data_IF_850212438183
#
_entry.id   IF_850212438183
#
_cell.length_a   1.000
_cell.length_b   1.000
_cell.length_c   1.000
_cell.angle_alpha   90.00
_cell.angle_beta   90.00
_cell.angle_gamma   90.00
#
_symmetry.space_group_name_H-M   'P 1'
#
loop_
_entity.id
_entity.type
_entity.pdbx_description
1 polymer ?
#
# COMPACT_ATOMS: atom_id res chain seq x y z
N UNK A 1 -22.31 24.84 12.31
CA UNK A 1 -22.74 24.44 10.80
C UNK A 1 -24.03 23.21 10.73
N UNK A 2 -25.20 23.04 10.11
CA UNK A 2 -26.02 22.05 10.53
C UNK A 2 -25.28 20.65 9.99
N UNK A 3 -25.49 19.44 10.46
CA UNK A 3 -24.64 18.41 10.36
C UNK A 3 -25.77 17.74 8.84
N UNK A 4 -26.70 18.17 8.71
CA UNK A 4 -27.03 17.58 7.12
C UNK A 4 -26.13 18.47 5.86
N UNK A 5 -25.94 20.17 6.09
CA UNK A 5 -24.77 20.97 5.23
C UNK A 5 -23.43 20.00 5.74
N UNK A 6 -22.82 19.47 6.83
CA UNK A 6 -22.13 18.55 6.82
C UNK A 6 -21.39 17.32 6.12
N UNK A 7 -22.76 16.31 6.35
CA UNK A 7 -22.50 15.77 5.16
C UNK A 7 -22.51 15.89 3.28
N UNK A 8 -23.36 16.35 3.41
CA UNK A 8 -23.20 16.81 1.81
C UNK A 8 -22.31 17.36 1.56
N UNK A 9 -21.34 17.91 2.12
CA UNK A 9 -19.86 18.87 2.03
C UNK A 9 -18.85 17.28 1.96
N UNK A 10 -18.79 16.49 2.73
CA UNK A 10 -17.94 15.53 2.68
C UNK A 10 -18.67 14.14 1.82
N UNK A 11 -19.71 14.33 1.22
CA UNK A 11 -19.87 13.98 0.15
C UNK A 11 -19.37 13.98 -1.38
N UNK A 12 -19.73 15.47 -1.36
CA UNK A 12 -18.83 16.31 -2.21
C UNK A 12 -17.56 16.07 -2.59
N UNK A 13 -16.98 16.27 -1.27
CA UNK A 13 -15.21 15.80 -1.27
C UNK A 13 -15.11 14.50 -1.81
N UNK A 14 -15.80 13.53 -0.86
CA UNK A 14 -15.32 12.35 -1.36
C UNK A 14 -15.79 12.02 -2.93
N UNK A 15 -16.77 12.86 -3.89
CA UNK A 15 -16.58 12.58 -5.08
C UNK A 15 -15.72 13.13 -5.43
N UNK A 16 -14.83 14.22 -5.63
CA UNK A 16 -13.84 15.01 -5.61
C UNK A 16 -12.70 14.00 -5.58
N UNK A 17 -12.57 13.49 -4.43
CA UNK A 17 -10.88 12.60 -4.62
C UNK A 17 -11.29 11.54 -5.63
N UNK A 18 -12.43 10.81 -5.25
CA UNK A 18 -13.01 9.50 -6.53
C UNK A 18 -12.63 9.88 -8.24
N UNK A 19 -13.05 11.12 -8.33
CA UNK A 19 -13.12 11.78 -9.90
C UNK A 19 -11.24 12.16 -9.70
N UNK A 20 -10.57 12.82 -8.93
CA UNK A 20 -9.09 13.19 -8.99
C UNK A 20 -8.62 11.83 -9.20
N UNK A 21 -9.20 10.40 -8.43
CA UNK A 21 -8.21 8.85 -8.77
C UNK A 21 -8.93 8.27 -9.99
N UNK A 22 -10.02 8.67 -10.64
CA UNK A 22 -10.34 8.42 -11.75
C UNK A 22 -9.55 9.12 -13.25
N UNK A 23 -9.42 10.48 -12.79
CA UNK A 23 -8.53 11.36 -14.04
C UNK A 23 -7.16 10.75 -13.71
N UNK A 24 -6.64 10.41 -12.53
CA UNK A 24 -5.22 10.17 -13.04
C UNK A 24 -4.85 8.44 -13.33
N UNK A 25 -5.67 7.63 -13.94
CA UNK A 25 -5.93 6.78 -14.71
C UNK A 25 -5.42 6.81 -16.29
N UNK A 26 -5.55 8.30 -16.78
CA UNK A 26 -5.14 8.37 -17.88
C UNK A 26 -4.03 9.68 -18.01
N UNK A 27 -3.12 9.84 -18.85
CA UNK A 27 -2.27 10.56 -18.64
C UNK A 27 -2.07 11.78 -19.16
N UNK A 28 -3.10 12.12 -19.96
CA UNK A 28 -3.69 13.42 -19.93
C UNK A 28 -4.22 14.35 -18.84
N UNK A 29 -4.74 14.04 -17.90
CA UNK A 29 -5.54 14.16 -17.15
C UNK A 29 -4.43 14.06 -15.65
N UNK A 30 -4.01 13.35 -15.44
CA UNK A 30 -3.44 12.63 -14.14
C UNK A 30 -2.69 14.27 -13.59
N UNK A 31 -2.11 14.91 -14.01
CA UNK A 31 -2.31 16.32 -13.23
C UNK A 31 -3.07 16.87 -12.76
N UNK A 32 -4.11 17.28 -13.54
CA UNK A 32 -5.30 17.64 -12.49
C UNK A 32 -6.10 16.85 -11.81
N UNK A 33 -5.77 15.45 -11.95
CA UNK A 33 -6.34 14.46 -11.56
C UNK A 33 -6.08 14.84 -9.29
N UNK A 34 -4.52 14.88 -9.76
CA UNK A 34 -3.98 15.22 -8.44
C UNK A 34 -3.67 16.60 -7.64
N UNK A 35 -3.94 17.35 -8.69
CA UNK A 35 -4.24 18.58 -7.93
C UNK A 35 -6.11 18.67 -7.11
N UNK A 36 -6.93 17.92 -8.08
CA UNK A 36 -8.18 17.80 -7.53
C UNK A 36 -8.20 17.13 -5.94
N UNK A 37 -7.44 16.59 -6.00
CA UNK A 37 -6.98 15.18 -4.94
C UNK A 37 -6.52 16.01 -3.83
N UNK A 38 -5.30 16.70 -4.14
CA UNK A 38 -4.78 17.79 -3.21
C UNK A 38 -5.86 18.93 -2.61
N UNK A 39 -6.35 19.39 -3.31
CA UNK A 39 -7.33 20.55 -2.92
C UNK A 39 -8.60 19.85 -2.39
N UNK A 40 -9.38 18.77 -2.51
CA UNK A 40 -10.13 17.92 -1.75
C UNK A 40 -9.69 17.87 -0.15
N UNK A 41 -8.61 17.50 -0.50
CA UNK A 41 -7.76 16.75 0.97
C UNK A 41 -7.68 18.49 2.02
N UNK A 42 -7.42 19.49 1.22
CA UNK A 42 -7.19 20.78 2.02
C UNK A 42 -8.37 21.25 2.67
N UNK A 43 -9.76 21.29 1.66
CA UNK A 43 -10.75 21.41 1.96
C UNK A 43 -11.51 20.86 3.01
N UNK A 44 -11.22 19.40 2.64
CA UNK A 44 -11.34 18.44 4.06
C UNK A 44 -10.88 19.01 5.14
N UNK A 45 -9.91 19.07 5.34
CA UNK A 45 -9.33 19.69 6.60
C UNK A 45 -9.89 20.74 7.36
N UNK A 46 -9.90 21.75 6.07
CA UNK A 46 -10.67 23.32 6.50
C UNK A 46 -12.31 22.79 6.99
N UNK A 47 -13.29 21.51 6.37
CA UNK A 47 -13.93 21.63 6.74
C UNK A 47 -14.86 20.71 7.93
N UNK A 48 -13.37 19.99 8.33
CA UNK A 48 -13.28 19.65 9.90
C UNK A 48 -13.09 20.09 10.94
N UNK A 49 -12.40 21.46 10.43
CA UNK A 49 -12.12 22.55 11.55
C UNK A 49 -13.18 23.32 11.65
N UNK A 50 -13.74 23.67 10.51
CA UNK A 50 -14.96 24.24 11.09
C UNK A 50 -16.11 23.59 11.44
N UNK A 51 -16.29 22.34 11.29
CA UNK A 51 -17.42 21.35 12.22
C UNK A 51 -16.85 21.15 13.36
N UNK A 52 -15.96 20.97 13.68
CA UNK A 52 -15.43 20.96 15.45
C UNK A 52 -14.77 21.94 15.80
N UNK A 53 -15.42 23.04 14.73
CA UNK A 53 -14.86 24.26 16.05
C UNK A 53 -13.56 24.34 16.88
N UNK A 54 -12.28 23.81 15.86
CA UNK A 54 -11.28 23.65 16.44
C UNK A 54 -10.17 24.99 16.08
N UNK A 55 -10.80 26.01 15.30
CA UNK A 55 -9.95 26.77 14.98
C UNK A 55 -8.71 27.78 15.56
N UNK A 56 -9.46 27.32 17.11
CA UNK A 56 -8.47 28.49 18.03
C UNK A 56 -7.01 27.11 18.62
N UNK A 57 -7.77 25.93 18.47
CA UNK A 57 -6.71 25.36 18.80
C UNK A 57 -5.50 24.92 18.26
N UNK A 58 -4.01 25.85 18.80
CA UNK A 58 -2.96 26.31 18.25
C UNK A 58 -2.00 24.99 18.25
N UNK A 59 -2.52 24.33 18.98
CA UNK A 59 -2.06 22.86 19.19
C UNK A 59 -1.57 22.13 17.87
N UNK A 60 -3.12 21.95 17.33
CA UNK A 60 -2.98 21.16 16.40
C UNK A 60 -2.48 21.55 14.50
N UNK A 61 -2.42 23.08 14.98
CA UNK A 61 -1.30 24.08 13.62
C UNK A 61 -0.06 23.70 13.91
N UNK A 62 0.80 23.35 15.38
CA UNK A 62 2.14 22.89 15.00
C UNK A 62 2.39 22.02 15.01
N UNK A 63 1.17 20.57 14.99
CA UNK A 63 1.30 19.40 14.39
C UNK A 63 1.35 19.31 13.03
N UNK A 64 0.36 19.87 12.47
CA UNK A 64 0.53 20.04 11.02
C UNK A 64 1.83 20.58 10.42
N UNK A 65 2.50 21.50 11.02
CA UNK A 65 3.51 22.13 10.78
C UNK A 65 4.70 21.31 10.81
N UNK A 66 5.03 20.52 12.07
CA UNK A 66 5.89 19.54 11.99
C UNK A 66 5.55 18.37 11.00
N UNK A 67 4.53 18.02 10.91
CA UNK A 67 4.28 16.73 9.58
C UNK A 67 3.88 16.95 8.44
N UNK A 68 3.95 18.37 7.63
CA UNK A 68 3.94 18.79 6.83
C UNK A 68 5.61 19.19 6.29
N UNK A 69 6.18 19.76 7.11
CA UNK A 69 7.53 19.85 7.18
C UNK A 69 8.18 18.92 6.67
N UNK A 70 8.27 17.93 7.91
CA UNK A 70 8.72 16.06 7.48
C UNK A 70 8.36 16.01 6.24
N UNK A 71 7.29 15.64 5.99
CA UNK A 71 6.49 14.57 4.64
C UNK A 71 6.87 15.69 3.49
N UNK A 72 7.41 17.30 3.34
CA UNK A 72 7.86 18.31 2.14
C UNK A 72 9.39 18.02 2.12
N UNK A 73 10.10 17.58 2.99
CA UNK A 73 11.35 17.03 3.29
C UNK A 73 11.93 16.18 2.91
N UNK A 74 11.07 15.35 3.14
CA UNK A 74 11.37 14.18 2.66
C UNK A 74 10.81 13.54 1.05
N UNK A 75 9.94 14.35 0.62
CA UNK A 75 9.42 14.42 -0.88
C UNK A 75 10.43 15.03 -1.70
N UNK A 76 10.85 15.75 -1.30
CA UNK A 76 12.16 16.72 -1.95
C UNK A 76 12.91 16.18 -2.29
N UNK A 77 13.88 15.25 -1.17
CA UNK A 77 15.07 14.46 -1.04
C UNK A 77 15.08 13.14 -1.46
N UNK A 78 14.10 12.39 -1.63
CA UNK A 78 14.03 11.12 -2.38
C UNK A 78 14.34 11.20 -3.42
N UNK A 79 15.44 9.80 -4.08
CA UNK A 79 15.36 9.81 -5.70
C UNK A 79 14.76 9.13 -6.09
N UNK A 80 14.23 9.46 -7.76
CA UNK A 80 12.86 8.54 -8.12
C UNK A 80 13.02 6.99 -7.95
N UNK A 81 14.13 6.29 -7.92
CA UNK A 81 14.48 4.69 -7.76
C UNK A 81 14.08 4.48 -6.11
N UNK A 82 13.84 5.53 -5.45
CA UNK A 82 13.68 5.03 -3.65
C UNK A 82 12.13 5.54 -3.76
N UNK A 83 11.16 6.36 -4.85
CA UNK A 83 9.84 6.21 -4.45
C UNK A 83 9.62 5.01 -3.86
N UNK A 84 9.21 4.20 -4.17
CA UNK A 84 8.40 2.60 -4.11
C UNK A 84 8.54 2.73 -2.16
N UNK A 85 9.90 2.92 -1.51
CA UNK A 85 9.81 2.68 -0.42
C UNK A 85 9.72 4.09 0.68
N UNK A 86 9.32 5.17 -0.15
CA UNK A 86 9.18 6.22 0.17
C UNK A 86 7.37 5.95 0.47
N UNK A 87 6.70 5.43 -0.36
CA UNK A 87 5.29 6.01 -0.62
C UNK A 87 5.25 4.31 0.37
N UNK A 88 5.62 3.44 0.57
CA UNK A 88 5.98 1.81 1.45
C UNK A 88 5.56 3.08 2.96
N UNK A 89 6.87 4.13 3.44
CA UNK A 89 6.88 5.20 4.68
C UNK A 89 5.15 5.80 5.13
N UNK A 90 5.07 6.12 3.63
CA UNK A 90 4.14 7.41 4.01
C UNK A 90 2.25 6.46 4.16
N UNK A 91 2.56 5.03 3.65
CA UNK A 91 1.13 4.69 3.72
C UNK A 91 1.09 3.75 5.22
N UNK A 92 2.16 3.29 5.60
CA UNK A 92 2.86 2.96 6.62
C UNK A 92 2.35 3.78 8.15
N UNK A 93 2.36 4.74 7.88
CA UNK A 93 2.19 6.16 8.86
C UNK A 93 1.08 6.72 8.45
N UNK A 94 0.43 6.37 7.64
CA UNK A 94 -1.18 6.74 7.46
C UNK A 94 -1.85 5.25 8.14
N UNK A 95 -1.77 4.42 8.06
CA UNK A 95 -2.39 2.95 9.09
C UNK A 95 -2.32 3.32 10.19
N UNK A 96 -0.81 3.74 10.94
CA UNK A 96 -0.88 4.20 12.32
C UNK A 96 -1.01 5.33 12.48
N UNK A 97 -1.64 6.18 11.82
CA UNK A 97 -2.63 7.46 12.22
C UNK A 97 -4.26 7.16 12.82
N UNK A 98 -4.51 5.92 11.81
CA UNK A 98 -5.46 5.02 11.95
C UNK A 98 -5.58 4.28 13.44
N UNK A 99 -4.51 3.73 13.44
CA UNK A 99 -4.74 3.06 14.81
C UNK A 99 -4.54 4.08 16.17
N UNK A 100 -4.00 5.09 15.66
CA UNK A 100 -3.72 6.29 16.71
C UNK A 100 -4.87 6.42 17.15
N UNK A 101 -5.99 6.74 16.26
CA UNK A 101 -7.14 7.09 16.50
C UNK A 101 -8.19 6.21 16.92
N UNK A 102 -7.86 5.15 16.20
CA UNK A 102 -8.93 3.92 17.41
C UNK A 102 -8.52 3.99 18.79
N UNK A 103 -7.26 4.33 19.39
CA UNK A 103 -7.01 4.27 20.59
C UNK A 103 -7.34 4.89 21.52
N UNK A 104 -7.45 6.41 21.02
CA UNK A 104 -8.08 7.70 21.42
C UNK A 104 -9.84 7.56 21.40
N UNK A 105 -10.33 6.83 20.79
CA UNK A 105 -11.53 6.74 20.10
C UNK A 105 -11.94 5.91 21.74
N UNK A 106 -11.43 4.87 21.74
CA UNK A 106 -11.61 3.86 22.94
C UNK A 106 -11.35 5.01 24.96
N UNK A 107 -10.47 5.63 24.72
CA UNK A 107 -10.03 6.07 25.73
C UNK A 107 -11.32 7.93 26.00
N UNK A 108 -11.74 8.15 24.77
CA UNK A 108 -12.58 9.21 24.93
C UNK A 108 -14.02 8.61 25.33
N UNK A 109 -14.57 7.40 24.79
CA UNK A 109 -14.99 6.26 25.22
C UNK A 109 -15.20 6.34 26.94
N UNK A 110 -14.17 5.69 27.33
CA UNK A 110 -13.84 4.81 28.78
C UNK A 110 -14.15 6.43 29.75
N UNK A 111 -13.36 7.60 28.80
CA UNK A 111 -14.01 8.68 30.18
C UNK A 111 -15.19 9.23 29.92
N UNK A 112 -16.26 8.93 29.29
CA UNK A 112 -17.48 9.29 29.00
C UNK A 112 -17.56 10.90 28.29
N UNK A 113 -16.44 11.29 27.32
CA UNK A 113 -16.18 12.10 26.52
C UNK A 113 -16.85 12.16 25.05
N UNK A 114 -17.08 11.18 24.96
CA UNK A 114 -17.80 10.11 23.70
C UNK A 114 -18.84 9.95 24.04
N UNK A 115 -19.83 11.35 23.09
CA UNK A 115 -21.43 10.59 23.42
C UNK A 115 -21.36 9.97 21.78
N UNK A 116 -21.51 8.65 22.23
CA UNK A 116 -21.58 7.77 20.85
C UNK A 116 -23.15 6.67 21.70
N UNK A 117 -24.03 7.24 20.13
CA UNK A 117 -24.84 6.27 20.08
C UNK A 117 -25.23 4.56 20.39
N UNK A 118 -23.91 4.17 20.05
CA UNK A 118 -23.96 2.89 19.73
C UNK A 118 -22.32 2.48 20.54
N UNK A 119 -22.02 2.93 21.83
CA UNK A 119 -21.00 2.51 22.76
C UNK A 119 -19.79 1.44 21.82
N UNK A 120 -20.88 0.11 21.94
CA UNK A 120 -20.16 -1.04 22.15
C UNK A 120 -19.78 -1.53 20.29
N UNK A 121 -20.10 -0.63 19.20
CA UNK A 121 -19.63 -0.98 17.95
C UNK A 121 -18.97 0.07 18.07
N UNK A 122 -18.91 1.06 18.79
CA UNK A 122 -17.52 2.11 18.68
C UNK A 122 -16.33 1.52 19.30
N UNK A 123 -16.72 1.02 20.45
CA UNK A 123 -15.33 -0.21 20.67
C UNK A 123 -14.84 -1.38 20.09
N UNK A 124 -15.76 -2.09 19.34
CA UNK A 124 -15.78 -2.76 18.25
C UNK A 124 -14.52 -2.23 16.96
N UNK A 125 -15.25 -1.70 16.52
CA UNK A 125 -14.56 -0.73 15.50
C UNK A 125 -13.09 -0.03 15.80
N UNK A 126 -13.07 0.39 16.94
CA UNK A 126 -11.47 1.34 17.85
C UNK A 126 -10.44 -0.27 17.81
N UNK A 127 -11.01 -1.25 18.31
CA UNK A 127 -10.62 -2.24 18.11
C UNK A 127 -9.65 -2.58 16.67
N UNK A 128 -10.73 -2.69 16.14
CA UNK A 128 -10.20 -3.46 14.67
C UNK A 128 -9.81 -2.25 13.77
N UNK A 129 -9.85 -1.13 14.07
CA UNK A 129 -8.95 -0.18 13.09
C UNK A 129 -7.15 -0.18 13.58
N UNK A 130 -7.24 -0.32 15.29
CA UNK A 130 -5.88 -0.99 16.07
C UNK A 130 -5.47 -1.81 15.21
N UNK A 131 -6.23 -2.92 14.96
CA UNK A 131 -5.42 -4.26 14.81
C UNK A 131 -5.04 -3.99 13.18
N UNK A 132 -5.93 -3.58 12.23
CA UNK A 132 -5.72 -3.10 10.90
C UNK A 132 -4.23 -2.03 10.63
N UNK A 133 -4.63 -1.04 11.61
CA UNK A 133 -4.17 0.30 11.37
C UNK A 133 -2.60 -0.34 11.53
N UNK A 134 -2.31 -0.70 13.04
CA UNK A 134 -0.59 -1.66 13.57
C UNK A 134 -0.13 -2.45 12.97
N UNK A 135 -0.93 -3.32 12.19
CA UNK A 135 -0.42 -4.40 11.13
C UNK A 135 0.28 -4.20 9.91
N UNK A 136 -0.67 -2.46 9.27
CA UNK A 136 -0.35 -1.83 8.29
C UNK A 136 0.73 -0.84 8.21
N UNK A 137 1.29 -0.14 9.64
CA UNK A 137 2.37 0.35 10.01
C UNK A 137 3.45 -0.61 10.09
N UNK A 138 3.50 -1.46 10.53
CA UNK A 138 4.75 -2.57 10.78
C UNK A 138 4.70 -3.14 9.79
N UNK A 139 4.06 -3.55 9.06
CA UNK A 139 3.98 -4.50 7.61
C UNK A 139 4.71 -3.21 6.42
N UNK A 140 4.28 -2.04 6.50
CA UNK A 140 4.84 -1.14 5.38
C UNK A 140 6.20 -0.65 5.34
N UNK A 141 6.52 -0.47 7.24
CA UNK A 141 7.94 -0.49 7.47
C UNK A 141 8.90 -1.44 7.06
N UNK A 142 8.91 -2.83 7.37
CA UNK A 142 9.28 -4.06 6.59
C UNK A 142 9.55 -3.76 5.23
N UNK A 143 8.30 -3.43 4.13
CA UNK A 143 8.28 -3.62 2.99
C UNK A 143 9.67 -2.43 2.85
N UNK A 144 9.57 -1.09 3.31
CA UNK A 144 10.19 -0.27 2.56
C UNK A 144 11.90 -0.59 3.63
N UNK A 145 12.33 -1.09 4.61
CA UNK A 145 13.22 -1.73 4.89
C UNK A 145 14.02 -2.29 3.56
N UNK A 146 13.12 -3.54 3.64
CA UNK A 146 13.99 -4.40 2.36
C UNK A 146 13.93 -3.78 1.05
N UNK A 147 13.39 -2.96 0.65
CA UNK A 147 13.68 -1.92 -0.40
C UNK A 147 14.91 -1.16 -0.26
N UNK A 148 14.83 -0.70 0.47
CA UNK A 148 15.79 0.20 1.47
C UNK A 148 17.29 -0.54 1.78
N UNK A 149 17.05 -1.92 1.43
CA UNK A 149 18.04 -2.90 1.73
C UNK A 149 18.78 -2.84 3.00
N UNK A 150 17.69 -2.37 4.09
CA UNK A 150 17.93 -2.55 5.91
C UNK A 150 17.93 -4.02 6.19
N UNK A 151 16.76 -4.71 5.56
CA UNK A 151 16.34 -5.86 5.54
C UNK A 151 16.54 -6.58 4.53
N UNK A 152 17.18 -8.11 4.42
CA UNK A 152 17.56 -8.85 3.08
C UNK A 152 15.94 -8.89 2.37
N UNK A 153 16.47 -8.90 0.90
CA UNK A 153 15.30 -8.83 0.17
C UNK A 153 14.71 -10.05 -0.18
N UNK A 154 15.55 -10.78 0.12
CA UNK A 154 15.03 -12.49 -0.15
C UNK A 154 13.88 -12.83 0.56
N UNK A 155 12.88 -13.56 0.69
CA UNK A 155 12.13 -13.89 1.69
C UNK A 155 12.80 -14.67 2.66
N UNK A 156 12.48 -14.70 3.78
CA UNK A 156 12.66 -14.90 5.37
C UNK A 156 11.46 -15.83 5.99
N UNK A 157 11.53 -17.15 6.05
CA UNK A 157 10.50 -17.92 6.89
C UNK A 157 11.00 -18.49 7.88
N UNK A 158 10.56 -18.15 9.42
CA UNK A 158 10.98 -18.71 10.30
C UNK A 158 10.56 -19.99 10.68
N UNK A 159 11.28 -20.57 11.78
CA UNK A 159 10.54 -21.87 11.63
C UNK A 159 8.87 -21.95 12.36
N UNK A 160 8.04 -22.67 12.28
CA UNK A 160 6.82 -22.33 12.10
C UNK A 160 5.89 -21.06 12.08
N UNK A 161 6.38 -20.48 11.30
CA UNK A 161 6.24 -19.09 10.56
C UNK A 161 4.49 -18.73 10.07
N UNK A 162 4.24 -20.21 9.55
CA UNK A 162 2.72 -19.82 9.36
C UNK A 162 1.55 -20.21 11.09
N UNK A 163 2.32 -20.90 11.71
CA UNK A 163 1.42 -21.07 13.20
C UNK A 163 1.91 -19.82 13.61
N UNK A 164 2.51 -18.79 13.71
CA UNK A 164 3.11 -18.18 14.28
C UNK A 164 2.01 -16.26 13.78
N UNK A 165 1.94 -16.27 12.46
CA UNK A 165 0.88 -15.51 11.61
C UNK A 165 -0.27 -15.83 12.11
N UNK A 166 -0.88 -16.92 11.87
CA UNK A 166 -2.39 -17.45 12.16
C UNK A 166 -2.18 -17.06 13.66
N UNK A 167 -1.65 -17.35 14.37
CA UNK A 167 -1.84 -17.28 15.87
C UNK A 167 -2.00 -15.86 16.71
N UNK A 168 -1.16 -14.81 15.87
CA UNK A 168 -1.38 -13.42 15.85
C UNK A 168 -2.31 -13.10 15.45
N UNK A 169 -3.02 -13.38 13.83
CA UNK A 169 -3.99 -13.00 13.25
C UNK A 169 -5.67 -12.95 14.04
N UNK A 170 -5.63 -14.68 14.26
CA UNK A 170 -6.71 -15.14 15.08
C UNK A 170 -6.79 -14.82 16.58
N UNK A 171 -5.64 -14.36 16.85
CA UNK A 171 -6.39 -14.10 18.64
C UNK A 171 -6.33 -12.44 18.63
N UNK A 172 -5.65 -11.77 17.40
CA UNK A 172 -6.15 -10.02 17.31
C UNK A 172 -7.67 -10.19 17.04
N UNK A 173 -8.23 -11.16 16.25
CA UNK A 173 -9.52 -11.36 15.43
C UNK A 173 -10.17 -11.45 16.42
N UNK A 174 -9.98 -12.52 17.59
CA UNK A 174 -10.82 -12.57 18.69
C UNK A 174 -11.06 -11.84 19.37
N UNK A 175 -9.86 -10.63 20.02
CA UNK A 175 -10.20 -9.48 20.93
C UNK A 175 -11.18 -8.65 19.95
N UNK A 176 -11.12 -8.71 18.73
CA UNK A 176 -11.90 -7.73 17.73
C UNK A 176 -13.34 -7.78 18.21
N UNK A 177 -13.87 -9.65 17.94
CA UNK A 177 -14.94 -10.09 17.96
C UNK A 177 -15.48 -9.81 19.36
N UNK A 178 -14.51 -10.41 20.42
CA UNK A 178 -15.11 -10.14 22.01
C UNK A 178 -15.69 -8.61 22.15
N UNK A 179 -14.45 -7.83 21.23
CA UNK A 179 -15.12 -6.30 21.73
C UNK A 179 -16.54 -6.11 21.01
N UNK A 180 -17.05 -6.66 19.79
CA UNK A 180 -18.20 -6.13 19.12
C UNK A 180 -19.05 -7.11 19.91
N UNK A 181 -19.22 -7.62 20.91
CA UNK A 181 -20.02 -8.54 21.53
C UNK A 181 -20.30 -8.03 22.96
N UNK A 182 -19.44 -6.85 23.31
CA UNK A 182 -19.28 -5.99 24.47
C UNK A 182 -18.80 -6.95 25.47
N UNK A 183 -18.20 -7.80 25.22
CA UNK A 183 -17.35 -8.72 26.32
C UNK A 183 -15.67 -7.71 26.86
N UNK A 184 -15.43 -7.48 26.18
CA UNK A 184 -13.65 -6.31 25.92
C UNK A 184 -14.83 -4.68 25.78
N UNK A 185 -14.11 -3.91 27.10
CA UNK A 185 -14.61 -2.49 26.62
C UNK A 185 -13.35 -2.14 26.28
N UNK A 186 -12.32 -2.09 25.95
CA UNK A 186 -10.97 -1.68 25.62
C UNK A 186 -10.44 -1.06 26.38
N UNK A 187 -10.20 -2.09 27.80
CA UNK A 187 -9.23 -2.16 28.90
C UNK A 187 -7.49 -2.29 28.15
N UNK A 188 -7.01 -1.66 29.46
CA UNK A 188 -5.50 -1.51 28.37
C UNK A 188 -4.79 -2.74 28.15
N UNK A 189 -4.75 -3.48 29.02
CA UNK A 189 -4.22 -5.28 28.55
C UNK A 189 -4.95 -6.06 27.19
N UNK A 190 -5.84 -5.65 26.91
CA UNK A 190 -6.66 -6.00 25.49
C UNK A 190 -5.98 -5.09 24.35
N UNK A 191 -5.95 -3.89 24.66
CA UNK A 191 -5.04 -2.88 24.13
C UNK A 191 -4.14 -3.31 23.69
N UNK A 192 -2.76 -3.28 24.83
CA UNK A 192 -1.75 -3.70 24.48
C UNK A 192 -0.97 -4.62 23.88
N UNK A 193 -2.30 -6.15 24.34
CA UNK A 193 -2.39 -7.17 23.65
C UNK A 193 -2.37 -6.68 21.84
N UNK A 194 -3.45 -6.45 21.65
CA UNK A 194 -4.12 -6.26 20.14
C UNK A 194 -2.83 -5.55 19.64
N UNK A 195 -2.34 -4.13 20.14
CA UNK A 195 -0.94 -3.41 19.34
C UNK A 195 0.24 -4.88 18.87
N UNK A 196 0.75 -5.25 20.10
CA UNK A 196 1.55 -6.47 20.07
C UNK A 196 1.17 -7.45 18.81
N UNK A 197 0.10 -7.72 18.91
CA UNK A 197 -0.19 -9.15 18.07
C UNK A 197 -0.28 -8.27 16.64
N UNK A 198 -0.88 -7.56 16.56
CA UNK A 198 -1.01 -6.80 15.12
C UNK A 198 0.29 -6.31 14.81
N UNK A 199 1.47 -5.63 15.23
CA UNK A 199 2.50 -5.25 15.28
C UNK A 199 3.37 -6.62 14.86
N UNK A 200 3.49 -7.66 15.35
CA UNK A 200 3.80 -9.01 14.95
C UNK A 200 3.37 -9.85 13.90
N UNK A 201 1.99 -9.45 13.53
CA UNK A 201 1.33 -9.94 12.23
C UNK A 201 2.06 -9.50 10.92
N UNK A 202 2.00 -8.10 11.22
CA UNK A 202 2.59 -6.92 10.15
C UNK A 202 3.70 -7.23 9.59
N UNK A 203 4.58 -7.86 10.64
CA UNK A 203 6.12 -8.46 10.60
C UNK A 203 6.39 -9.49 10.05
N UNK A 204 5.45 -10.54 10.53
CA UNK A 204 5.47 -11.87 9.88
C UNK A 204 4.78 -11.55 8.40
N UNK A 205 4.02 -11.06 8.05
CA UNK A 205 3.49 -10.75 6.75
C UNK A 205 4.54 -10.30 5.59
N UNK A 206 5.07 -9.34 6.10
CA UNK A 206 6.08 -8.44 4.97
C UNK A 206 7.57 -9.09 5.19
N UNK A 207 8.07 -9.58 6.00
CA UNK A 207 9.53 -10.12 6.04
C UNK A 207 9.12 -11.25 5.03
N UNK A 208 8.07 -12.17 5.11
CA UNK A 208 8.10 -13.25 4.17
C UNK A 208 8.28 -13.41 2.60
N UNK A 209 7.94 -12.07 2.33
CA UNK A 209 7.52 -11.82 0.64
C UNK A 209 8.97 -11.64 0.37
N UNK A 210 8.81 -11.49 -1.00
CA UNK A 210 10.23 -11.26 -2.00
C UNK A 210 10.80 -10.14 -2.43
N UNK A 211 12.01 -9.59 -2.07
CA UNK A 211 11.95 -8.08 -2.83
C UNK A 211 11.24 -8.09 -4.45
N UNK A 212 11.40 -8.76 -5.20
CA UNK A 212 10.44 -8.72 -6.71
C UNK A 212 8.98 -8.68 -6.45
N UNK A 213 8.18 -9.09 -5.27
CA UNK A 213 7.20 -9.09 -4.82
C UNK A 213 6.42 -7.48 -3.85
N UNK A 214 7.61 -7.09 -3.41
CA UNK A 214 7.58 -5.99 -2.73
C UNK A 214 6.84 -4.89 -3.25
N UNK A 215 6.44 -4.46 -4.35
CA UNK A 215 5.48 -3.71 -4.77
C UNK A 215 4.03 -3.74 -4.83
N UNK A 216 3.55 -5.26 -4.87
CA UNK A 216 2.57 -6.01 -4.81
C UNK A 216 2.03 -5.58 -3.15
N UNK A 217 3.01 -5.80 -2.16
CA UNK A 217 2.92 -5.90 -0.86
C UNK A 217 2.41 -4.56 -0.09
N UNK A 218 3.15 -3.66 -1.19
CA UNK A 218 2.80 -2.05 -1.08
C UNK A 218 1.16 -1.74 -1.35
N UNK A 219 1.01 -1.78 -2.18
CA UNK A 219 -0.39 -2.14 -2.71
C UNK A 219 -1.18 -2.24 -1.85
N UNK A 220 -1.43 -3.60 -1.13
CA UNK A 220 -1.98 -3.99 -0.79
C UNK A 220 -2.15 -4.31 0.95
N UNK A 221 -0.90 -3.33 1.67
CA UNK A 221 -0.50 -2.20 2.89
C UNK A 221 -1.22 -1.00 2.13
N UNK A 222 -1.48 -0.51 1.16
CA UNK A 222 -2.59 1.01 0.86
C UNK A 222 -3.98 0.90 0.91
N UNK A 223 -4.21 -0.24 0.88
CA UNK A 223 -5.45 -0.91 0.95
C UNK A 223 -6.21 -1.55 2.28
N UNK A 224 -5.38 -1.63 2.99
CA UNK A 224 -5.52 -1.94 4.46
C UNK A 224 -5.49 -0.92 5.40
N UNK A 225 -4.25 0.40 4.90
CA UNK A 225 -4.39 1.58 5.20
C UNK A 225 -5.79 2.55 4.98
N UNK A 226 -6.11 2.50 3.73
CA UNK A 226 -7.86 3.28 3.71
C UNK A 226 -8.49 2.18 3.90
N UNK A 227 -8.78 0.65 4.22
CA UNK A 227 -9.46 0.31 5.06
C UNK A 227 -9.56 0.36 6.75
N UNK A 228 -8.41 0.26 7.64
CA UNK A 228 -8.18 1.25 8.56
C UNK A 228 -8.64 2.26 8.78
N UNK A 229 -8.16 3.59 8.12
CA UNK A 229 -9.21 4.78 7.65
C UNK A 229 -10.45 4.51 7.69
N UNK A 230 -11.28 3.88 6.90
CA UNK A 230 -12.07 3.82 6.77
C UNK A 230 -13.39 3.49 8.71
N UNK A 231 -12.91 2.39 9.03
CA UNK A 231 -12.78 1.87 10.59
C UNK A 231 -12.55 2.90 11.29
N UNK A 232 -11.68 3.74 11.60
CA UNK A 232 -11.33 4.50 12.73
C UNK A 232 -12.31 5.69 12.36
N UNK A 233 -12.74 5.92 10.65
CA UNK A 233 -13.96 6.80 10.92
C UNK A 233 -15.05 6.71 11.70
N UNK A 234 -15.98 4.63 11.22
CA UNK A 234 -16.91 4.36 12.08
C UNK A 234 -16.94 4.16 13.32
N UNK A 235 -15.11 4.11 13.88
CA UNK A 235 -15.35 4.26 15.60
C UNK A 235 -15.81 5.65 15.93
N UNK A 236 -15.45 6.90 14.98
CA UNK A 236 -15.35 8.08 15.49
C UNK A 236 -16.70 8.61 14.97
N UNK A 237 -17.85 8.01 14.09
CA UNK A 237 -18.60 8.57 13.69
C UNK A 237 -18.48 9.80 12.54
N UNK A 238 -17.11 9.75 12.10
CA UNK A 238 -16.47 10.57 10.95
C UNK A 238 -17.00 10.12 9.56
N UNK A 239 -17.98 10.78 9.11
CA UNK A 239 -18.55 10.38 7.76
C UNK A 239 -17.72 10.63 6.51
N UNK A 240 -16.58 11.48 6.75
CA UNK A 240 -15.65 11.60 5.62
C UNK A 240 -14.36 10.99 5.39
N UNK A 241 -14.28 10.44 6.76
CA UNK A 241 -13.00 9.15 7.28
C UNK A 241 -13.71 8.14 6.62
N UNK A 242 -14.96 7.89 6.79
CA UNK A 242 -15.51 6.63 6.45
C UNK A 242 -15.42 6.60 4.71
N UNK A 243 -15.89 7.80 3.89
CA UNK A 243 -16.16 7.73 2.38
C UNK A 243 -14.70 8.13 1.93
N UNK A 244 -13.75 8.61 2.30
CA UNK A 244 -12.75 8.41 2.13
C UNK A 244 -11.57 7.30 2.05
N UNK A 245 -11.70 6.61 2.85
CA UNK A 245 -10.61 5.13 4.11
C UNK A 245 -11.58 3.97 2.65
N UNK A 246 -13.09 3.99 2.48
CA UNK A 246 -13.50 3.39 1.66
C UNK A 246 -12.98 3.21 0.26
N UNK A 247 -13.25 4.32 -0.36
CA UNK A 247 -12.67 4.77 -1.30
C UNK A 247 -11.07 4.54 -1.88
N UNK A 248 -10.16 4.83 -1.17
CA UNK A 248 -8.82 4.34 -0.73
C UNK A 248 -8.70 2.95 -0.79
N UNK A 249 -9.45 2.46 0.03
CA UNK A 249 -9.29 1.06 0.56
C UNK A 249 -9.90 0.15 -0.67
N UNK A 250 -10.63 0.65 -1.34
CA UNK A 250 -11.45 -0.26 -2.99
C UNK A 250 -10.46 -0.10 -4.20
N UNK A 251 -9.88 1.12 -4.14
CA UNK A 251 -8.95 1.51 -4.95
C UNK A 251 -7.75 0.88 -4.68
N UNK A 252 -7.39 0.62 -3.71
CA UNK A 252 -5.78 -0.28 -3.43
C UNK A 252 -6.05 -1.67 -3.61
N UNK A 253 -7.43 -2.51 -3.47
CA UNK A 253 -7.37 -3.57 -3.56
C UNK A 253 -7.76 -3.92 -5.05
N UNK A 254 -8.04 -2.89 -5.91
CA UNK A 254 -8.44 -3.24 -7.43
C UNK A 254 -7.10 -2.92 -7.92
N UNK A 255 -6.12 -2.00 -7.75
CA UNK A 255 -4.57 -1.67 -8.08
C UNK A 255 -3.67 -2.99 -7.60
N UNK A 256 -4.29 -3.63 -6.43
CA UNK A 256 -3.07 -5.47 -5.86
C UNK A 256 -3.54 -6.44 -7.16
N UNK A 257 -5.10 -6.30 -7.00
CA UNK A 257 -5.61 -6.99 -8.16
C UNK A 257 -4.56 -7.00 -9.69
N UNK A 258 -4.51 -5.38 -9.90
CA UNK A 258 -4.34 -5.28 -11.84
C UNK A 258 -2.99 -5.70 -11.12
N UNK A 259 -2.28 -5.68 -10.24
CA UNK A 259 -0.33 -6.04 -10.41
C UNK A 259 -0.62 -7.38 -10.25
N UNK A 260 -1.25 -7.88 -9.22
CA UNK A 260 -1.02 -9.47 -9.69
C UNK A 260 -1.23 -10.20 -10.76
N UNK A 261 -2.13 -9.38 -11.69
CA UNK A 261 -2.57 -10.05 -13.06
C UNK A 261 -1.22 -9.78 -14.09
N UNK A 262 -0.59 -8.33 -13.99
CA UNK A 262 0.56 -7.94 -14.82
C UNK A 262 1.73 -8.90 -14.27
N UNK A 263 2.00 -9.04 -13.06
CA UNK A 263 3.37 -9.61 -12.27
C UNK A 263 2.70 -11.50 -12.28
N UNK A 264 1.99 -12.04 -13.62
CA UNK A 264 1.69 -13.41 -12.99
C UNK A 264 1.51 -13.65 -11.44
N UNK A 265 1.56 -13.53 -10.68
CA UNK A 265 0.96 -14.19 -9.19
C UNK A 265 -0.46 -13.94 -8.81
N UNK A 266 -0.47 -14.86 -8.17
CA UNK A 266 -2.09 -14.45 -6.92
C UNK A 266 -1.57 -13.99 -5.60
N UNK A 267 -2.84 -13.48 -5.60
CA UNK A 267 -2.78 -12.42 -4.29
C UNK A 267 -2.54 -13.47 -2.83
N UNK A 268 -3.31 -14.49 -2.89
CA UNK A 268 -3.34 -15.65 -2.06
C UNK A 268 -1.52 -16.46 -1.68
N UNK A 269 -1.03 -16.19 -3.07
CA UNK A 269 0.34 -16.93 -2.94
C UNK A 269 1.21 -15.73 -2.24
N UNK A 270 1.02 -14.55 -2.12
CA UNK A 270 1.87 -13.21 -1.25
C UNK A 270 1.41 -13.17 -0.11
N UNK A 271 0.23 -13.43 0.34
CA UNK A 271 -0.44 -13.47 1.47
C UNK A 271 -0.03 -15.09 2.51
N UNK A 272 -0.02 -15.71 1.43
CA UNK A 272 0.56 -16.80 2.11
C UNK A 272 2.30 -17.43 2.04
N UNK A 273 2.77 -16.26 1.52
CA UNK A 273 3.91 -16.29 0.98
C UNK A 273 4.10 -17.91 -0.45
N UNK A 274 5.31 -17.52 -1.34
CA UNK A 274 5.27 -18.28 -2.19
C UNK A 274 6.31 -19.33 -2.21
N UNK A 275 6.05 -20.65 -1.43
CA UNK A 275 6.82 -21.96 -0.95
C UNK A 275 5.70 -22.68 -0.52
N UNK A 276 4.32 -22.44 0.16
CA UNK A 276 3.66 -23.35 0.49
C UNK A 276 3.25 -24.21 -1.17
N UNK A 277 4.31 -25.53 -1.10
CA UNK A 277 3.42 -26.18 -1.82
C UNK A 277 2.43 -26.51 -0.62
N UNK A 278 1.00 -26.43 -0.56
CA UNK A 278 -0.08 -26.72 0.01
C UNK A 278 -0.34 -28.26 0.10
N UNK A 279 0.09 -29.38 1.39
CA UNK A 279 0.10 -30.44 0.82
C UNK A 279 -1.26 -30.97 0.87
N UNK A 280 -1.10 -32.19 0.12
CA UNK A 280 -2.30 -33.03 0.42
C UNK A 280 -3.26 -32.30 -0.65
N UNK A 281 -2.65 -32.75 -2.62
CA UNK A 281 -4.10 -32.81 -3.84
C UNK A 281 -3.33 -34.54 -4.11
N UNK A 282 -4.46 -35.85 -3.53
CA UNK A 282 -4.04 -36.95 -3.79
C UNK A 282 -4.03 -36.67 -5.83
N UNK A 283 -2.68 -37.76 -5.82
CA UNK A 283 -2.18 -37.55 -7.34
C UNK A 283 -3.45 -38.13 -8.40
N UNK A 284 -3.81 -36.95 -9.12
CA UNK A 284 -4.90 -37.11 -10.51
C UNK A 284 -3.50 -37.65 -11.34
N UNK A 285 -4.14 -38.75 -11.78
CA UNK A 285 -3.50 -39.70 -12.62
C UNK A 285 -2.58 -38.86 -13.81
N UNK A 286 -1.38 -38.86 -13.44
CA UNK A 286 -0.70 -37.98 -14.80
C UNK A 286 -1.02 -38.33 -16.48
N UNK A 287 -1.78 -36.93 -16.44
CA UNK A 287 -1.99 -36.79 -17.82
C UNK A 287 -0.29 -36.36 -18.06
N UNK A 288 0.08 -37.09 -18.99
CA UNK A 288 1.21 -36.92 -20.01
C UNK A 288 1.76 -35.53 -19.96
N UNK A 289 1.81 -35.17 -19.01
CA UNK A 289 2.98 -33.46 -19.50
C UNK A 289 4.13 -33.68 -20.65
N UNK A 290 3.50 -33.07 -21.89
CA UNK A 290 4.25 -32.56 -22.97
C UNK A 290 5.40 -32.53 -21.84
N UNK A 291 6.78 -33.32 -22.76
CA UNK A 291 8.09 -32.94 -21.61
C UNK A 291 8.41 -31.48 -21.78
N UNK A 292 8.99 -31.34 -20.12
CA UNK A 292 9.35 -30.17 -19.94
C UNK A 292 10.43 -29.64 -21.05
N UNK A 293 10.61 -29.60 -21.87
CA UNK A 293 11.84 -28.75 -22.52
C UNK A 293 12.22 -28.45 -21.67
N UNK A 294 14.10 -29.19 -21.27
CA UNK A 294 14.88 -28.28 -20.85
C UNK A 294 15.26 -27.29 -21.74
N UNK A 295 15.12 -26.10 -21.29
CA UNK A 295 15.85 -25.13 -21.80
C UNK A 295 17.21 -25.97 -22.27
N UNK A 296 17.88 -26.04 -23.52
CA UNK A 296 19.25 -26.12 -23.46
C UNK A 296 19.54 -24.45 -23.26
N UNK A 297 20.17 -24.03 -22.11
CA UNK A 297 20.62 -22.61 -22.05
C UNK A 297 22.10 -23.13 -22.06
N UNK A 298 22.08 -23.25 -23.55
CA UNK A 298 23.32 -23.15 -24.49
C UNK A 298 23.59 -21.49 -24.35
N UNK A 299 23.92 -20.42 -24.24
CA UNK A 299 24.03 -19.48 -24.25
C UNK A 299 24.71 -19.22 -25.75
N UNK A 300 24.29 -18.72 -26.84
CA UNK A 300 25.21 -18.51 -27.81
C UNK A 300 26.24 -18.05 -27.55
N UNK A 301 27.46 -17.77 -28.48
CA UNK A 301 28.11 -17.18 -28.37
C UNK A 301 28.31 -16.17 -28.14
N UNK A 302 28.93 -14.82 -27.27
CA UNK A 302 28.70 -13.56 -27.91
C UNK A 302 29.20 -13.12 -29.46
N UNK A 303 28.40 -12.95 -30.04
CA UNK A 303 28.10 -12.70 -31.48
C UNK A 303 29.42 -11.29 -31.40
N UNK A 304 30.60 -10.99 -32.80
CA UNK A 304 31.51 -10.23 -32.27
C UNK A 304 30.72 -8.51 -32.57
N UNK A 305 31.56 -8.21 -31.67
CA UNK A 305 30.97 -7.04 -31.79
C UNK A 305 30.96 -5.66 -33.16
N UNK A 306 31.36 -6.50 -33.67
CA UNK A 306 31.33 -5.66 -35.60
C UNK A 306 29.52 -6.07 -36.03
N UNK A 307 29.34 -7.59 -35.52
CA UNK A 307 28.05 -7.90 -36.17
C UNK A 307 26.72 -6.89 -35.50
N UNK A 308 27.14 -6.99 -34.06
CA UNK A 308 25.93 -6.02 -33.25
C UNK A 308 25.85 -4.91 -33.89
N UNK A 309 26.82 -3.92 -34.06
CA UNK A 309 27.19 -2.77 -34.79
C UNK A 309 26.66 -2.75 -35.83
N UNK A 310 26.63 -3.40 -37.20
CA UNK A 310 25.82 -3.50 -38.17
C UNK A 310 24.43 -4.12 -37.91
N UNK A 311 24.01 -4.75 -37.09
CA UNK A 311 22.30 -5.06 -37.24
C UNK A 311 21.70 -3.59 -36.75
N UNK A 312 22.82 -3.51 -36.03
CA UNK A 312 22.16 -1.68 -35.37
C UNK A 312 21.85 -0.84 -36.24
N UNK A 313 22.74 -0.72 -37.40
CA UNK A 313 22.88 0.13 -38.15
C UNK A 313 21.76 -0.16 -39.62
N UNK A 314 21.56 -1.07 -39.29
CA UNK A 314 20.17 -1.76 -40.41
C UNK A 314 19.50 -1.68 -40.33
N UNK A 315 18.86 -1.56 -38.78
CA UNK A 315 17.79 -1.53 -38.12
C UNK A 315 17.12 -0.63 -38.74
N UNK A 316 15.64 -1.04 -39.26
CA UNK A 316 14.80 -0.22 -39.73
C UNK A 316 13.23 -0.30 -38.35
N UNK A 317 13.38 -0.95 -37.68
CA UNK A 317 12.17 -1.35 -36.84
C UNK A 317 12.81 -1.83 -35.87
N UNK A 318 12.90 -1.05 -34.76
CA UNK A 318 13.88 -1.48 -33.26
C UNK A 318 12.31 -1.16 -32.28
N UNK A 319 12.88 -2.45 -31.17
CA UNK A 319 11.70 -2.50 -29.82
C UNK A 319 12.67 -2.70 -29.19
N UNK A 320 12.63 -1.76 -28.06
CA UNK A 320 13.53 -1.79 -26.90
C UNK A 320 13.11 -2.47 -25.50
N UNK A 321 13.39 -3.60 -24.83
CA UNK A 321 12.26 -3.83 -23.46
C UNK A 321 13.60 -3.65 -22.59
N UNK A 322 13.22 -2.45 -21.80
CA UNK A 322 13.81 -2.02 -20.75
C UNK A 322 13.17 -3.03 -19.29
N UNK A 323 14.41 -3.62 -18.92
CA UNK A 323 13.80 -3.81 -17.55
C UNK A 323 14.46 -3.38 -16.17
N UNK A 324 14.33 -3.98 -15.18
CA UNK A 324 14.64 -3.28 -13.75
C UNK A 324 16.22 -3.40 -13.69
N UNK A 325 16.98 -3.87 -14.66
CA UNK A 325 18.32 -4.10 -14.53
C UNK A 325 18.83 -2.76 -15.56
N UNK A 326 18.04 -1.85 -16.19
CA UNK A 326 18.37 -0.73 -16.58
C UNK A 326 18.54 0.33 -15.93
N UNK A 327 17.64 0.44 -15.00
CA UNK A 327 17.27 1.39 -13.68
C UNK A 327 18.44 1.12 -12.75
N UNK A 328 18.76 0.39 -12.13
CA UNK A 328 20.06 -0.42 -11.43
C UNK A 328 21.06 0.21 -12.03
N UNK A 329 21.62 0.15 -13.33
CA UNK A 329 22.66 0.54 -13.85
C UNK A 329 22.60 2.00 -14.37
N UNK A 330 21.53 2.73 -13.63
CA UNK A 330 21.13 4.34 -14.32
C UNK A 330 21.78 4.69 -16.02
N UNK A 331 21.24 3.32 -16.81
CA UNK A 331 21.53 3.57 -18.17
C UNK A 331 20.21 4.07 -18.95
N UNK A 332 19.67 4.49 -18.51
CA UNK A 332 18.30 5.23 -18.82
C UNK A 332 18.87 6.35 -19.73
N UNK A 333 19.38 7.16 -19.49
CA UNK A 333 20.41 7.97 -20.57
C UNK A 333 21.08 7.86 -21.66
N UNK A 334 21.56 7.08 -21.61
CA UNK A 334 22.53 5.92 -22.50
C UNK A 334 21.94 4.88 -23.63
N UNK A 335 20.37 4.58 -22.97
CA UNK A 335 19.02 4.07 -23.64
C UNK A 335 18.59 5.17 -24.45
N UNK A 336 18.41 6.06 -24.17
CA UNK A 336 17.77 7.12 -24.47
C UNK A 336 18.35 8.22 -26.11
N UNK A 337 19.82 8.11 -25.77
CA UNK A 337 21.09 8.82 -26.75
C UNK A 337 20.86 7.26 -27.82
N UNK A 338 20.94 6.00 -27.55
CA UNK A 338 20.94 4.92 -28.81
C UNK A 338 19.75 5.16 -29.48
N UNK A 339 18.53 5.52 -28.78
CA UNK A 339 17.55 5.28 -29.37
C UNK A 339 17.12 6.62 -30.61
N UNK A 340 17.78 7.62 -29.78
CA UNK A 340 17.71 9.05 -30.72
C UNK A 340 18.70 8.86 -32.08
N UNK A 341 20.06 8.30 -31.56
CA UNK A 341 20.46 8.20 -32.84
C UNK A 341 19.87 6.92 -33.97
N UNK A 342 19.35 6.17 -33.42
CA UNK A 342 18.80 5.18 -33.97
C UNK A 342 18.00 6.05 -34.88
N UNK A 343 16.69 6.92 -34.50
CA UNK A 343 15.66 7.90 -34.59
C UNK A 343 16.40 8.57 -35.86
N UNK A 344 17.81 8.95 -35.78
CA UNK A 344 18.36 10.16 -36.37
C UNK A 344 18.74 9.52 -37.97
N UNK A 345 19.15 8.49 -38.09
CA UNK A 345 18.92 7.58 -38.80
C UNK A 345 17.52 6.67 -39.67
N UNK A 346 16.69 6.80 -39.06
CA UNK A 346 15.18 6.91 -40.07
C UNK A 346 14.69 5.15 -39.60
N UNK A 347 15.32 5.24 -38.29
CA UNK A 347 14.52 3.78 -37.64
C UNK A 347 13.55 4.08 -36.74
N UNK A 348 12.20 3.39 -36.78
CA UNK A 348 11.18 3.52 -36.14
C UNK A 348 11.81 2.96 -34.64
N UNK A 349 11.54 3.42 -33.40
CA UNK A 349 12.35 3.06 -32.34
C UNK A 349 11.05 3.18 -31.41
N UNK A 350 10.33 1.85 -30.89
CA UNK A 350 9.75 1.64 -30.00
C UNK A 350 9.95 1.18 -28.22
N UNK A 351 9.23 1.21 -27.55
CA UNK A 351 9.54 0.89 -26.05
C UNK A 351 8.40 0.24 -25.89
N UNK A 352 8.40 -1.37 -25.46
CA UNK A 352 8.02 -2.36 -24.78
C UNK A 352 7.94 -2.61 -23.35
N UNK A 353 7.15 -1.94 -22.44
CA UNK A 353 6.94 -1.58 -20.80
C UNK A 353 6.36 -2.34 -20.79
#
# INVERSE_FOLDING_TARGET
MTETLYYILCSLLTLMVLGGIAMMSRVQTARLGNMLSALSMLLGILLSFAYYEVFSATEIYLFILVGSALGLMLALRVKMIEIPQLVAVLNGLGGGASALVGILALRLGLLGLAKTDYPTFAVGSSMLAILIGMMTLIGSLVAAGKLHKLLPQRPVVYPGHSLWANLCVGFGAALVVLSFFGVLEGDFYSVLALIILSALFGWLLAIRVGGADMPITISLLNSFSGLAGAIAGMATGDLLLISIGGVVGASGLLLTQIMCRAMNRSLMSILLGTGIKSGGSIPAPAQPSAPEAKAESNPKPQEPEDALQQALQEARNVIIVPGYGMALSQAQHELRSLADKLRSRGANVRYAI
#
